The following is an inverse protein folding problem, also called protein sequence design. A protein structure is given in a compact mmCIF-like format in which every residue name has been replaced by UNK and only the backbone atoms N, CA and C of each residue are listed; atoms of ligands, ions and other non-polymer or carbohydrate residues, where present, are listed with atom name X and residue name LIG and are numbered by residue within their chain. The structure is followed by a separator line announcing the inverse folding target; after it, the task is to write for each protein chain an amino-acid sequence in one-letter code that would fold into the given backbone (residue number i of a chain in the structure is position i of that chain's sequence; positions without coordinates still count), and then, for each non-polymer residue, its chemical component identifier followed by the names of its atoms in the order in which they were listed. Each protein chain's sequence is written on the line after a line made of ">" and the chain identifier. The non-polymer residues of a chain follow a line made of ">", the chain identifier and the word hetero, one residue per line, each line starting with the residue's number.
data_IF_488174839377
#
_entry.id   IF_488174839377
#
_cell.length_a   1.000
_cell.length_b   1.000
_cell.length_c   1.000
_cell.angle_alpha   90.00
_cell.angle_beta   90.00
_cell.angle_gamma   90.00
#
_symmetry.space_group_name_H-M   'P 1'
#
loop_
_entity.id
_entity.type
_entity.pdbx_description
1 polymer ?
#
# COMPACT_ATOMS: atom_id res chain seq x y z
N UNK A 1 -27.61 -11.68 -1.79
CA UNK A 1 -26.50 -11.74 -2.87
C UNK A 1 -25.86 -9.91 -2.26
N UNK A 2 -24.68 -10.05 -1.58
CA UNK A 2 -24.50 -8.85 -1.39
C UNK A 2 -24.05 -8.02 -2.77
N UNK A 3 -24.85 -6.76 -2.76
CA UNK A 3 -24.51 -5.91 -4.47
C UNK A 3 -22.68 -5.97 -4.60
N UNK A 4 -22.33 -5.85 -5.97
CA UNK A 4 -21.50 -5.92 -6.08
C UNK A 4 -20.71 -4.50 -6.08
N UNK A 5 -21.76 -3.37 -6.17
CA UNK A 5 -21.83 -1.94 -6.22
C UNK A 5 -20.71 -1.72 -4.71
N UNK A 6 -21.03 -2.19 -3.98
CA UNK A 6 -20.09 -1.53 -2.86
C UNK A 6 -18.73 -1.60 -2.12
N UNK A 7 -17.68 -1.71 -3.04
CA UNK A 7 -16.48 -1.75 -3.12
C UNK A 7 -15.79 -0.54 -1.96
N UNK A 8 -15.05 -1.28 -0.82
CA UNK A 8 -14.38 0.31 -0.57
C UNK A 8 -13.08 0.54 -1.17
N UNK A 9 -13.20 2.27 -1.54
CA UNK A 9 -11.65 3.15 -1.99
C UNK A 9 -11.34 4.01 -1.32
N UNK A 10 -9.89 3.90 -1.22
CA UNK A 10 -8.98 4.88 -0.81
C UNK A 10 -8.08 5.16 -1.57
N UNK A 11 -8.09 6.63 -2.72
CA UNK A 11 -7.14 7.28 -3.74
C UNK A 11 -6.54 8.46 -2.60
N UNK A 12 -5.05 8.51 -3.19
CA UNK A 12 -4.37 9.78 -2.32
C UNK A 12 -3.43 9.64 -3.39
N UNK A 13 -2.49 11.20 -3.55
CA UNK A 13 -1.50 11.81 -4.74
C UNK A 13 0.01 12.16 -3.78
N UNK A 14 1.02 12.08 -4.01
CA UNK A 14 2.04 12.86 -3.32
C UNK A 14 2.96 13.04 -4.38
N UNK A 15 3.38 14.37 -4.11
CA UNK A 15 4.90 15.17 -5.40
C UNK A 15 5.81 14.19 -4.79
N UNK A 16 6.93 13.87 -5.40
CA UNK A 16 8.38 13.50 -4.85
C UNK A 16 9.84 14.05 -6.04
N UNK A 17 10.20 14.97 -5.14
CA UNK A 17 11.50 15.78 -5.72
C UNK A 17 12.12 14.92 -6.15
N UNK A 18 11.94 13.67 -7.17
CA UNK A 18 12.36 12.74 -7.58
C UNK A 18 12.33 12.62 -9.23
N UNK A 19 13.15 12.05 -10.15
CA UNK A 19 13.07 11.68 -11.68
C UNK A 19 12.20 10.56 -11.45
N UNK A 20 10.87 10.00 -12.01
CA UNK A 20 10.18 8.84 -12.64
C UNK A 20 11.17 7.75 -12.11
N UNK A 21 12.44 7.42 -12.95
CA UNK A 21 12.99 6.38 -12.35
C UNK A 21 13.69 6.09 -10.88
N UNK A 22 14.12 6.85 -10.57
CA UNK A 22 14.60 6.99 -9.08
C UNK A 22 13.34 6.92 -8.51
N UNK A 23 12.35 7.33 -8.28
CA UNK A 23 11.16 6.77 -7.55
C UNK A 23 10.29 5.54 -7.83
N UNK A 24 10.61 4.74 -9.02
CA UNK A 24 10.28 3.91 -9.33
C UNK A 24 11.83 2.24 -8.54
N UNK A 25 13.02 3.02 -9.58
CA UNK A 25 13.93 2.37 -8.17
C UNK A 25 13.97 2.29 -7.03
N UNK A 26 13.45 3.18 -5.99
CA UNK A 26 12.84 3.33 -4.69
C UNK A 26 11.62 2.11 -4.20
N UNK A 27 10.61 2.53 -5.38
CA UNK A 27 9.52 1.84 -4.94
C UNK A 27 9.34 0.06 -4.98
N UNK A 28 9.65 0.17 -6.57
CA UNK A 28 9.92 -1.61 -6.73
C UNK A 28 10.92 -2.54 -5.69
N UNK A 29 11.42 -2.14 -4.63
CA UNK A 29 12.15 -2.42 -3.88
C UNK A 29 11.45 -3.02 -2.82
N UNK A 30 10.97 -4.22 -2.19
CA UNK A 30 10.08 -4.32 -1.15
C UNK A 30 10.65 -3.89 0.80
N UNK A 31 11.86 -4.08 0.21
CA UNK A 31 12.75 -3.81 1.77
C UNK A 31 12.95 -2.21 2.15
N UNK A 32 11.81 -1.18 1.04
CA UNK A 32 11.70 0.16 1.72
C UNK A 32 10.06 0.28 1.80
N UNK A 33 9.40 -0.76 2.32
CA UNK A 33 8.39 -0.85 2.67
C UNK A 33 8.62 -1.02 4.00
N UNK A 34 9.30 -1.07 4.81
CA UNK A 34 9.47 -0.84 6.29
C UNK A 34 9.61 0.57 6.38
N UNK A 35 10.57 1.45 5.65
CA UNK A 35 11.07 2.85 5.70
C UNK A 35 10.14 3.75 5.53
N UNK A 36 8.92 3.26 4.80
CA UNK A 36 7.94 4.54 4.54
C UNK A 36 6.40 3.79 5.10
N UNK A 37 7.13 2.99 6.09
CA UNK A 37 5.30 2.56 6.62
C UNK A 37 6.18 3.75 8.42
N UNK A 38 4.74 4.49 8.92
CA UNK A 38 4.92 4.53 9.87
C UNK A 38 4.85 3.29 11.31
N UNK A 39 5.45 4.03 12.23
CA UNK A 39 6.01 2.84 13.21
C UNK A 39 4.43 2.46 13.97
N UNK A 40 3.81 3.15 14.06
CA UNK A 40 2.32 2.37 14.79
C UNK A 40 2.08 1.12 14.12
N UNK A 41 1.96 1.19 12.61
CA UNK A 41 1.74 0.26 11.71
C UNK A 41 2.69 -0.98 11.39
N UNK A 42 3.34 -2.00 12.67
CA UNK A 42 4.43 -2.33 12.42
C UNK A 42 4.03 -3.69 11.24
N UNK A 43 4.97 -3.22 10.08
CA UNK A 43 4.51 -4.56 8.58
C UNK A 43 5.65 -5.02 8.50
N UNK A 44 5.98 -6.03 8.81
CA UNK A 44 7.43 -7.12 8.56
C UNK A 44 7.25 -7.90 7.99
N UNK A 45 7.98 -7.61 6.44
CA UNK A 45 8.59 -8.40 5.37
C UNK A 45 9.40 -9.48 5.84
N UNK A 46 8.18 -10.96 5.99
CA UNK A 46 9.06 -12.57 6.46
C UNK A 46 9.78 -12.69 5.24
N UNK A 47 9.50 -12.58 4.66
CA UNK A 47 9.74 -13.23 2.69
C UNK A 47 9.25 -12.59 1.64
N UNK A 48 10.42 -12.37 0.97
CA UNK A 48 9.53 -11.85 -0.92
C UNK A 48 11.18 -11.71 -1.59
N UNK A 49 11.11 -11.35 -2.81
CA UNK A 49 12.13 -11.25 -3.87
C UNK A 49 12.77 -9.55 -3.34
N UNK A 50 14.11 -9.63 -3.74
CA UNK A 50 14.52 -8.20 -4.02
C UNK A 50 13.82 -6.99 -4.36
N UNK A 51 13.20 -7.01 -5.39
CA UNK A 51 12.28 -6.31 -6.63
C UNK A 51 11.02 -6.64 -6.84
N UNK A 52 10.52 -6.27 -7.13
CA UNK A 52 8.73 -6.90 -7.49
C UNK A 52 8.80 -7.04 -9.06
N UNK A 53 8.28 -8.17 -9.03
CA UNK A 53 7.73 -8.58 -10.39
C UNK A 53 6.39 -9.15 -10.86
N UNK A 54 5.82 -9.58 -11.91
CA UNK A 54 4.74 -10.38 -11.62
C UNK A 54 4.28 -11.42 -11.33
N UNK A 55 3.79 -11.85 -10.82
CA UNK A 55 3.89 -13.02 -9.67
C UNK A 55 4.89 -13.36 -8.66
N UNK A 56 5.40 -12.38 -8.38
CA UNK A 56 6.80 -12.07 -7.03
C UNK A 56 5.19 -12.39 -5.18
N UNK A 57 5.60 -12.99 -4.57
CA UNK A 57 5.02 -13.55 -3.71
C UNK A 57 5.15 -12.54 -2.50
N UNK A 58 4.83 -12.14 -1.19
CA UNK A 58 5.28 -11.04 -0.22
C UNK A 58 4.82 -11.72 0.95
N UNK A 59 5.35 -12.22 2.07
CA UNK A 59 5.11 -12.87 2.86
C UNK A 59 5.21 -11.31 4.36
N UNK A 60 4.08 -11.14 4.96
CA UNK A 60 4.64 -9.93 5.53
C UNK A 60 3.74 -10.09 7.15
N UNK A 61 4.30 -9.81 8.31
CA UNK A 61 3.54 -10.01 9.55
C UNK A 61 2.97 -8.50 9.83
N UNK A 62 1.81 -8.20 9.70
CA UNK A 62 1.31 -6.64 10.16
C UNK A 62 0.75 -6.84 11.90
N UNK A 63 1.44 -5.67 12.26
CA UNK A 63 0.77 -5.59 13.88
C UNK A 63 -0.06 -4.12 13.78
N UNK A 64 -1.13 -4.16 14.45
CA UNK A 64 -2.22 -3.06 14.84
C UNK A 64 -2.23 -2.65 16.07
N UNK A 65 -1.67 -2.17 17.08
CA UNK A 65 -2.46 -2.42 18.43
C UNK A 65 -3.50 -1.83 18.67
N UNK A 66 -4.34 -2.10 19.77
CA UNK A 66 -3.78 -2.93 20.51
C UNK A 66 -4.59 -4.36 19.55
N UNK A 67 -4.06 -5.54 19.22
CA UNK A 67 -4.14 -6.62 18.30
C UNK A 67 -3.59 -7.43 18.23
N UNK A 68 -4.21 -8.89 17.46
CA UNK A 68 -3.00 -9.92 17.67
C UNK A 68 -1.88 -9.79 16.31
N UNK A 69 -1.03 -10.14 15.90
CA UNK A 69 -0.03 -9.73 14.94
C UNK A 69 -1.11 -10.98 13.67
N UNK A 70 -0.88 -10.57 12.18
CA UNK A 70 -1.62 -10.52 11.17
C UNK A 70 -0.53 -11.21 10.46
N UNK A 71 -0.62 -12.64 9.29
CA UNK A 71 -0.11 -12.60 8.64
C UNK A 71 -0.65 -12.08 6.93
N UNK A 72 -0.40 -11.89 6.50
CA UNK A 72 -0.32 -11.21 4.93
C UNK A 72 0.43 -11.31 3.51
N UNK A 73 0.20 -12.33 2.92
CA UNK A 73 0.41 -12.57 1.95
C UNK A 73 -0.25 -12.02 0.63
N UNK A 74 0.60 -11.49 0.06
CA UNK A 74 0.46 -10.60 -1.34
C UNK A 74 0.85 -11.15 -2.21
N UNK A 75 0.20 -11.02 -3.74
CA UNK A 75 1.19 -11.15 -4.89
C UNK A 75 1.47 -10.13 -5.70
N UNK A 76 2.45 -9.63 -5.83
CA UNK A 76 2.24 -8.40 -7.54
C UNK A 76 1.93 -9.36 -8.58
N UNK A 77 0.41 -8.69 -9.06
CA UNK A 77 0.21 -8.80 -10.20
C UNK A 77 0.36 -8.50 -11.78
N UNK A 78 0.41 -7.01 -11.81
CA UNK A 78 0.52 -6.45 -12.60
C UNK A 78 2.09 -5.35 -12.47
N UNK A 79 2.98 -5.47 -13.55
CA UNK A 79 4.29 -4.65 -13.54
C UNK A 79 4.00 -3.96 -14.97
N UNK A 80 3.81 -2.82 -14.56
CA UNK A 80 4.15 -1.79 -15.57
C UNK A 80 5.63 -1.31 -15.57
N UNK A 81 7.02 -1.39 -16.09
CA UNK A 81 8.47 -0.89 -15.68
C UNK A 81 8.23 0.65 -15.42
N UNK A 82 8.66 1.45 -14.32
CA UNK A 82 8.57 2.78 -14.43
C UNK A 82 7.41 3.50 -13.86
N UNK A 83 6.05 2.83 -14.06
CA UNK A 83 4.76 3.42 -14.20
C UNK A 83 4.44 2.90 -13.41
N UNK A 84 3.54 1.20 -12.96
CA UNK A 84 2.98 0.98 -12.19
C UNK A 84 3.14 -0.42 -11.88
N UNK A 85 2.57 -0.87 -10.67
CA UNK A 85 2.83 -2.14 -10.22
C UNK A 85 1.27 -2.37 -9.36
N UNK A 86 0.65 -3.14 -9.31
CA UNK A 86 -0.43 -3.74 -8.33
C UNK A 86 -0.14 -5.08 -7.28
N UNK A 87 -0.41 -4.69 -6.15
CA UNK A 87 -0.17 -5.85 -5.26
C UNK A 87 -1.91 -5.96 -4.63
N UNK A 88 -1.89 -7.43 -4.60
CA UNK A 88 -3.56 -8.14 -4.48
C UNK A 88 -2.87 -9.07 -3.12
N UNK A 89 -3.98 -9.56 -2.02
CA UNK A 89 -4.03 -10.51 -1.35
C UNK A 89 -4.01 -11.74 -1.98
N UNK A 90 -3.29 -12.56 -1.66
CA UNK A 90 -3.80 -14.27 -1.42
C UNK A 90 -4.62 -14.94 -0.39
N UNK A 91 -3.52 -14.32 0.64
CA UNK A 91 -3.87 -14.45 2.32
C UNK A 91 -4.07 -13.35 2.89
N UNK A 92 -4.75 -13.13 3.98
CA UNK A 92 -4.83 -11.98 5.05
C UNK A 92 -5.67 -11.68 5.41
N UNK A 93 -6.32 -10.64 6.23
CA UNK A 93 -7.42 -9.86 6.90
C UNK A 93 -8.40 -9.32 6.03
N UNK A 94 -8.48 -9.27 4.78
CA UNK A 94 -9.58 -8.53 3.66
C UNK A 94 -10.02 -9.53 3.23
N UNK A 95 -11.51 -9.46 2.46
CA UNK A 95 -11.91 -10.40 1.53
C UNK A 95 -10.86 -10.10 0.07
N UNK A 96 -10.86 -9.31 0.17
CA UNK A 96 -10.63 -8.76 -0.94
C UNK A 96 -9.31 -7.63 -0.73
N UNK A 97 -8.33 -7.04 -1.39
CA UNK A 97 -7.53 -6.32 -1.13
C UNK A 97 -6.82 -6.17 -2.57
N UNK A 98 -6.92 -5.13 -3.13
CA UNK A 98 -6.18 -4.68 -4.68
C UNK A 98 -5.45 -3.06 -4.57
N UNK A 99 -4.33 -3.36 -3.94
CA UNK A 99 -3.55 -1.99 -4.24
C UNK A 99 -2.62 -1.06 -5.50
N UNK A 100 -3.07 -0.70 -6.64
CA UNK A 100 -2.39 0.07 -7.23
C UNK A 100 -1.60 0.88 -7.16
N UNK A 101 0.22 1.14 -7.09
CA UNK A 101 0.85 2.15 -7.12
C UNK A 101 0.98 2.94 -8.17
N UNK A 102 0.95 4.02 -8.81
CA UNK A 102 1.42 4.83 -10.11
C UNK A 102 2.27 5.57 -9.91
N UNK A 103 3.20 5.95 -10.72
CA UNK A 103 3.96 6.39 -11.28
C UNK A 103 3.88 7.64 -12.41
N UNK A 104 3.43 8.69 -11.92
CA UNK A 104 2.96 9.66 -13.32
C UNK A 104 4.70 11.39 -12.81
N UNK A 105 5.14 11.26 -14.71
CA UNK A 105 6.35 12.53 -14.42
C UNK A 105 5.42 13.62 -13.77
N UNK A 106 5.95 14.83 -13.26
CA UNK A 106 5.12 16.12 -12.97
C UNK A 106 6.46 17.06 -13.25
N UNK A 107 6.11 18.31 -13.42
CA UNK A 107 7.46 19.31 -13.32
C UNK A 107 7.98 19.11 -12.03
N UNK A 108 8.92 19.22 -12.16
CA UNK A 108 10.13 18.92 -10.47
C UNK A 108 9.99 18.14 -10.38
N UNK A 109 10.07 16.67 -10.57
CA UNK A 109 9.63 15.37 -10.14
C UNK A 109 8.99 14.26 -10.57
N UNK A 110 8.10 13.48 -9.55
CA UNK A 110 7.21 12.27 -10.05
C UNK A 110 6.18 12.73 -9.26
N UNK A 111 4.84 11.93 -9.42
CA UNK A 111 3.43 12.58 -8.92
C UNK A 111 3.17 10.64 -8.36
N UNK A 112 2.98 9.98 -7.40
CA UNK A 112 3.02 8.80 -6.84
C UNK A 112 1.31 9.14 -6.77
N UNK A 113 0.86 8.31 -7.09
CA UNK A 113 -0.43 7.96 -6.68
C UNK A 113 -0.85 6.28 -6.31
N UNK A 114 -1.43 6.72 -5.35
CA UNK A 114 -2.34 4.77 -4.84
C UNK A 114 -3.72 4.79 -4.75
N UNK A 115 -4.10 3.69 -5.47
CA UNK A 115 -5.48 3.51 -5.60
C UNK A 115 -5.32 1.96 -4.86
N UNK A 116 -6.39 1.89 -3.56
CA UNK A 116 -6.56 0.77 -2.88
C UNK A 116 -8.09 0.58 -3.02
N UNK A 117 -8.62 -0.72 -2.97
CA UNK A 117 -9.56 -1.09 -3.09
C UNK A 117 -10.07 -2.38 -2.25
N UNK A 118 -10.37 -2.23 -1.10
CA UNK A 118 -10.58 -3.50 -0.73
C UNK A 118 -12.50 -4.09 0.01
N UNK A 119 -12.32 -5.06 0.29
CA UNK A 119 -13.82 -5.57 0.99
C UNK A 119 -13.09 -6.19 2.55
N UNK A 120 -14.67 -6.51 3.35
CA UNK A 120 -13.93 -6.82 4.83
C UNK A 120 -14.69 -8.19 4.75
N UNK A 121 -13.85 -9.50 5.23
CA UNK A 121 -14.53 -10.88 5.46
C UNK A 121 -16.16 -10.32 6.86
N UNK A 122 -16.65 -11.89 6.30
CA UNK A 122 -17.98 -11.71 7.21
C UNK A 122 -19.00 -10.29 6.41
N UNK A 123 -18.95 -9.97 5.44
CA UNK A 123 -19.84 -8.59 5.62
C UNK A 123 -21.54 -9.21 5.38
N UNK A 124 -22.56 -9.02 5.32
CA UNK A 124 -22.77 -7.58 6.07
C UNK A 124 -22.25 -7.39 7.77
N UNK A 125 -21.56 -8.48 8.65
CA UNK A 125 -21.89 -8.21 9.65
C UNK A 125 -20.15 -6.98 10.02
N UNK A 126 -19.28 -7.34 9.54
CA UNK A 126 -18.26 -6.65 9.59
C UNK A 126 -18.30 -5.39 8.55
N UNK A 127 -19.33 -4.75 7.72
CA UNK A 127 -19.76 -3.81 7.44
C UNK A 127 -19.40 -2.28 8.18
N UNK A 128 -20.00 -2.40 9.55
CA UNK A 128 -19.87 -1.23 10.22
C UNK A 128 -18.62 -1.14 10.78
N UNK A 129 -17.66 -2.17 10.59
CA UNK A 129 -15.72 -1.69 11.46
C UNK A 129 -15.58 -1.14 10.18
N UNK A 130 -15.78 -1.17 8.95
CA UNK A 130 -15.04 -0.83 7.98
C UNK A 130 -14.82 1.53 8.13
N UNK A 131 -15.67 2.12 8.67
CA UNK A 131 -16.00 3.82 8.68
C UNK A 131 -15.34 3.72 9.80
N UNK A 132 -15.36 2.83 10.72
CA UNK A 132 -15.44 3.01 12.55
C UNK A 132 -13.77 2.90 12.88
N UNK A 133 -13.35 1.46 12.03
CA UNK A 133 -11.71 0.92 12.22
C UNK A 133 -10.92 0.93 11.17
N UNK A 134 -11.26 0.51 10.16
CA UNK A 134 -10.20 -0.03 8.57
C UNK A 134 -10.00 1.35 8.15
N UNK A 135 -11.33 1.79 7.37
CA UNK A 135 -10.77 3.39 6.78
C UNK A 135 -9.80 4.40 7.59
N UNK A 136 -10.23 4.99 9.00
CA UNK A 136 -9.47 5.77 9.56
C UNK A 136 -7.46 5.15 9.75
N UNK A 137 -7.63 4.01 9.67
CA UNK A 137 -6.15 3.17 10.17
C UNK A 137 -5.77 3.13 8.54
N UNK A 138 -6.28 3.08 7.57
CA UNK A 138 -5.53 3.05 6.54
C UNK A 138 -5.30 4.33 5.70
N UNK A 139 -6.40 5.94 6.22
CA UNK A 139 -5.73 7.05 6.07
C UNK A 139 -5.10 7.42 6.84
N UNK A 140 -4.29 6.89 8.29
CA UNK A 140 -3.56 7.41 9.01
C UNK A 140 -2.18 6.71 8.47
N UNK A 141 -2.16 5.49 8.20
CA UNK A 141 -1.05 4.73 7.40
C UNK A 141 -0.81 5.55 6.28
N UNK A 142 -1.71 6.10 5.56
CA UNK A 142 -0.85 6.69 3.95
C UNK A 142 -0.73 8.53 4.91
N UNK A 143 -1.33 8.87 5.85
CA UNK A 143 -0.68 10.21 6.21
C UNK A 143 0.81 9.82 6.46
N UNK A 144 0.73 9.03 7.49
CA UNK A 144 2.14 8.70 7.88
C UNK A 144 3.50 8.15 6.56
N UNK A 145 2.99 7.66 5.98
CA UNK A 145 3.79 7.58 4.72
C UNK A 145 3.84 8.63 3.86
N UNK A 146 3.66 9.24 3.89
CA UNK A 146 3.47 11.28 3.44
C UNK A 146 4.58 11.62 4.16
N UNK A 147 4.30 11.53 5.14
CA UNK A 147 5.39 12.09 6.20
C UNK A 147 6.78 11.39 5.99
N UNK A 148 7.11 10.45 6.46
CA UNK A 148 8.41 9.72 5.96
C UNK A 148 8.70 9.74 5.06
N UNK A 149 7.88 9.64 3.53
CA UNK A 149 8.36 10.08 2.51
C UNK A 149 8.88 11.94 2.20
N UNK A 150 8.10 12.39 2.58
CA UNK A 150 8.66 13.84 2.88
C UNK A 150 10.18 14.24 3.59
N UNK A 151 10.42 13.02 4.45
CA UNK A 151 11.28 13.25 5.43
C UNK A 151 12.63 12.89 4.39
N UNK A 152 12.27 11.87 3.42
CA UNK A 152 13.58 10.33 2.67
C UNK A 152 13.47 11.61 1.72
N UNK A 153 12.72 12.44 1.34
CA UNK A 153 12.84 13.09 -0.30
C UNK A 153 12.10 14.88 -0.01
N UNK A 154 13.33 15.47 0.71
CA UNK A 154 13.15 16.75 0.75
C UNK A 154 13.06 17.32 -0.29
N UNK A 155 11.89 18.29 -0.84
CA UNK A 155 11.90 19.68 -1.56
C UNK A 155 13.18 20.24 -1.65
N UNK A 156 14.17 20.45 -2.64
CA UNK A 156 15.13 21.98 -2.63
C UNK A 156 14.40 23.00 -1.96
N UNK A 157 15.08 23.54 -1.15
CA UNK A 157 14.63 24.96 -0.90
C UNK A 157 14.54 26.63 -2.01
#
# INVERSE_FOLDING_TARGET
>A
MGDLADMEQLAQEQFLPLSRREAWEFFRRPANLDKITPEEFRLETLTGPSEVYAGAILVHRLRLPPGLPLSWVTEITVVEEERAFVDQQRFGPFAFWHHRHSLHDAPGGTLVRDLVHWRLPLEPLSKPLNPLFIRPRLERLFAGRRERLAQLFPSPQ
#
